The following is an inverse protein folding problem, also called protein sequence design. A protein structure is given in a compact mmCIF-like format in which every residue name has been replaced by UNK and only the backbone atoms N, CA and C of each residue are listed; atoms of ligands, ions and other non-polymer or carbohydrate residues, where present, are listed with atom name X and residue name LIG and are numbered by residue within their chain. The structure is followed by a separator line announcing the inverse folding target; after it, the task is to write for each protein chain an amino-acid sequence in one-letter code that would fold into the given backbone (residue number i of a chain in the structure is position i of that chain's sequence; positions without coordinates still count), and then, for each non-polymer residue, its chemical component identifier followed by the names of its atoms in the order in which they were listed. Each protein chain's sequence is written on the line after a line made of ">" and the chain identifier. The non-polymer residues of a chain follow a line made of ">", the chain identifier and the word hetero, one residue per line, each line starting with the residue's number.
data_IF_704494332688
#
_entry.id   IF_704494332688
#
_cell.length_a   1.000
_cell.length_b   1.000
_cell.length_c   1.000
_cell.angle_alpha   90.00
_cell.angle_beta   90.00
_cell.angle_gamma   90.00
#
_symmetry.space_group_name_H-M   'P 1'
#
loop_
_entity.id
_entity.type
_entity.pdbx_description
1 polymer ?
#
# COMPACT_ATOMS: atom_id res chain seq x y z
N UNK A 1 14.77 -36.68 -14.94
CA UNK A 1 13.54 -37.15 -14.21
C UNK A 1 12.53 -35.77 -14.25
N UNK A 2 11.29 -36.02 -13.57
CA UNK A 2 10.49 -35.10 -13.67
C UNK A 2 9.78 -34.93 -11.92
N UNK A 3 9.25 -33.77 -12.39
CA UNK A 3 8.52 -33.21 -11.08
C UNK A 3 7.08 -33.85 -11.14
N UNK A 4 6.47 -34.30 -10.17
CA UNK A 4 5.35 -34.75 -9.79
C UNK A 4 4.27 -33.13 -8.99
N UNK A 5 3.65 -32.84 -9.24
CA UNK A 5 2.66 -31.75 -8.96
C UNK A 5 1.21 -32.54 -8.36
N UNK A 6 1.43 -32.62 -6.98
CA UNK A 6 -0.18 -33.41 -5.98
C UNK A 6 -0.78 -32.22 -6.25
N UNK A 7 -2.16 -31.92 -6.42
CA UNK A 7 -3.40 -31.07 -5.98
C UNK A 7 -4.26 -31.71 -5.07
N UNK A 8 -4.77 -30.47 -4.42
CA UNK A 8 -6.28 -31.12 -3.52
C UNK A 8 -7.48 -31.02 -4.60
N UNK A 9 -7.11 -30.89 -5.73
CA UNK A 9 -8.37 -30.98 -6.53
C UNK A 9 -8.07 -32.87 -7.22
N UNK A 10 -7.63 -33.74 -6.43
CA UNK A 10 -7.09 -35.05 -7.54
C UNK A 10 -6.57 -34.92 -8.76
N UNK A 11 -5.79 -33.92 -9.06
CA UNK A 11 -5.25 -34.18 -10.56
C UNK A 11 -3.81 -33.63 -9.99
N UNK A 12 -2.98 -34.60 -11.06
CA UNK A 12 -1.88 -34.14 -10.95
C UNK A 12 -0.77 -33.83 -11.83
N UNK A 13 0.04 -33.45 -11.98
CA UNK A 13 0.50 -32.41 -13.06
C UNK A 13 2.15 -33.41 -13.06
N UNK A 14 2.64 -33.47 -14.09
CA UNK A 14 4.48 -34.03 -14.60
C UNK A 14 5.01 -32.48 -15.89
N UNK A 15 5.86 -32.22 -14.43
CA UNK A 15 6.44 -31.45 -15.42
C UNK A 15 8.16 -31.38 -14.93
N UNK A 16 9.11 -31.05 -16.15
CA UNK A 16 10.21 -31.18 -16.52
C UNK A 16 10.64 -29.87 -15.12
N UNK A 17 10.32 -28.86 -15.25
CA UNK A 17 10.99 -27.82 -14.30
C UNK A 17 9.85 -27.02 -13.65
N UNK A 18 9.61 -26.43 -12.31
CA UNK A 18 8.22 -26.16 -11.55
C UNK A 18 8.74 -24.11 -11.12
N UNK A 19 8.40 -23.53 -11.66
CA UNK A 19 8.86 -22.12 -11.44
C UNK A 19 7.43 -22.07 -10.33
N UNK A 20 7.91 -21.36 -9.44
CA UNK A 20 7.27 -21.31 -8.02
C UNK A 20 7.17 -19.67 -7.70
N UNK A 21 5.87 -19.13 -8.02
CA UNK A 21 5.66 -17.41 -8.37
C UNK A 21 4.73 -16.86 -6.75
N UNK A 22 4.83 -17.79 -5.57
CA UNK A 22 4.09 -17.76 -4.56
C UNK A 22 3.98 -16.49 -3.66
N UNK A 23 5.13 -15.11 -4.24
CA UNK A 23 5.44 -14.13 -3.60
C UNK A 23 6.63 -14.63 -2.31
N UNK A 24 6.30 -13.43 -1.73
CA UNK A 24 7.37 -13.37 -0.13
C UNK A 24 6.21 -13.82 1.00
N UNK A 25 5.09 -12.84 0.78
CA UNK A 25 3.97 -13.27 2.17
C UNK A 25 3.06 -14.11 2.19
N UNK A 26 2.95 -15.43 1.66
CA UNK A 26 2.55 -15.82 1.01
C UNK A 26 1.69 -17.13 2.64
N UNK A 27 2.83 -16.64 3.63
CA UNK A 27 2.67 -17.49 4.76
C UNK A 27 2.40 -16.30 5.89
N UNK A 28 0.78 -16.66 6.54
CA UNK A 28 1.16 -15.44 7.39
C UNK A 28 1.65 -15.93 8.77
N UNK A 29 2.19 -14.50 9.28
CA UNK A 29 2.78 -14.61 10.48
C UNK A 29 2.26 -13.88 11.67
N UNK A 30 2.09 -14.92 13.11
CA UNK A 30 1.39 -14.10 13.68
C UNK A 30 1.97 -13.80 14.63
N UNK A 31 2.90 -12.57 15.54
CA UNK A 31 3.68 -12.81 16.32
C UNK A 31 3.52 -13.24 18.05
N UNK A 32 4.33 -14.08 18.94
CA UNK A 32 4.04 -14.17 20.07
C UNK A 32 3.99 -13.28 20.83
N UNK A 33 3.00 -12.84 21.22
CA UNK A 33 1.89 -11.77 22.06
C UNK A 33 1.94 -12.25 23.21
N UNK A 34 2.77 -12.34 24.62
CA UNK A 34 1.72 -12.30 25.67
C UNK A 34 0.90 -11.92 26.12
N UNK A 35 -0.17 -13.24 26.50
CA UNK A 35 -1.32 -12.38 27.16
C UNK A 35 -1.68 -12.63 25.90
N UNK A 36 -1.91 -13.01 23.92
CA UNK A 36 -2.95 -12.95 23.51
C UNK A 36 -3.94 -14.40 23.86
N UNK A 37 -3.54 -15.16 24.46
CA UNK A 37 -4.60 -16.52 24.33
C UNK A 37 -5.34 -16.07 25.39
N UNK A 38 -5.72 -14.95 26.78
CA UNK A 38 -6.01 -14.91 27.36
C UNK A 38 -7.38 -13.70 26.98
N UNK A 39 -7.35 -12.96 25.95
CA UNK A 39 -7.94 -12.24 24.55
C UNK A 39 -9.25 -12.91 24.78
N UNK A 40 -10.86 -12.50 25.30
CA UNK A 40 -11.97 -13.77 25.42
C UNK A 40 -12.41 -13.16 23.76
N UNK A 41 -12.21 -12.08 23.28
CA UNK A 41 -12.77 -11.23 21.97
C UNK A 41 -12.06 -11.86 21.03
N UNK A 42 -13.17 -11.67 19.53
CA UNK A 42 -12.91 -12.42 18.10
C UNK A 42 -11.38 -11.52 17.95
N UNK A 43 -10.12 -11.83 17.46
CA UNK A 43 -9.20 -11.72 17.01
C UNK A 43 -8.78 -11.94 15.65
N UNK A 44 -8.47 -11.69 14.41
CA UNK A 44 -8.05 -11.94 13.40
C UNK A 44 -6.94 -11.39 13.18
N UNK A 45 -6.28 -12.07 11.90
CA UNK A 45 -5.03 -11.42 11.19
C UNK A 45 -5.47 -11.25 9.88
N UNK A 46 -5.36 -10.20 9.52
CA UNK A 46 -5.49 -9.69 7.97
C UNK A 46 -5.14 -10.68 6.95
N UNK A 47 -4.19 -11.32 6.90
CA UNK A 47 -4.77 -12.47 5.62
C UNK A 47 -5.22 -13.77 6.36
N UNK A 48 -5.90 -13.59 7.48
CA UNK A 48 -6.59 -15.17 7.47
C UNK A 48 -8.39 -14.27 7.75
N UNK A 49 -8.47 -13.08 6.80
CA UNK A 49 -9.98 -12.88 7.17
C UNK A 49 -11.12 -13.60 6.92
N UNK A 50 -11.83 -13.27 7.58
CA UNK A 50 -13.36 -14.51 7.50
C UNK A 50 -13.53 -13.73 5.97
N UNK A 51 -14.13 -15.28 5.45
CA UNK A 51 -14.70 -14.86 3.87
C UNK A 51 -16.09 -14.16 4.12
N UNK A 52 -16.70 -14.43 5.08
CA UNK A 52 -17.98 -13.59 5.62
C UNK A 52 -17.96 -11.84 6.09
N UNK A 53 -16.76 -11.53 5.96
CA UNK A 53 -16.38 -10.03 6.31
C UNK A 53 -16.51 -10.04 8.36
N UNK A 54 -16.21 -8.58 8.91
CA UNK A 54 -16.41 -8.48 10.45
C UNK A 54 -17.10 -7.13 10.51
N UNK A 55 -18.10 -7.01 11.12
CA UNK A 55 -18.94 -6.08 11.21
C UNK A 55 -18.59 -5.67 12.68
N UNK A 56 -18.09 -4.54 12.23
CA UNK A 56 -17.34 -3.67 13.35
C UNK A 56 -18.67 -2.36 14.19
N UNK A 57 -19.48 -2.87 13.71
CA UNK A 57 -20.64 -1.55 14.18
C UNK A 57 -20.63 -1.45 15.51
N UNK A 58 -20.51 -0.58 15.86
CA UNK A 58 -20.60 -0.21 17.43
C UNK A 58 -19.64 -0.96 18.67
N UNK A 59 -18.40 -1.52 17.77
CA UNK A 59 -17.89 -2.18 18.91
C UNK A 59 -16.78 -1.89 18.98
N UNK A 60 -16.03 -1.85 20.07
CA UNK A 60 -14.20 -1.46 20.51
C UNK A 60 -13.65 -2.10 19.77
N UNK A 61 -12.48 -1.92 18.92
CA UNK A 61 -11.70 -2.23 17.72
C UNK A 61 -9.96 -1.62 18.50
N UNK A 62 -9.04 -3.01 18.57
CA UNK A 62 -7.86 -2.86 18.23
C UNK A 62 -7.33 -3.21 17.12
N UNK A 63 -6.38 -2.08 16.11
CA UNK A 63 -5.80 -2.66 14.91
C UNK A 63 -4.49 -2.50 15.92
N UNK A 64 -3.70 -3.47 15.73
CA UNK A 64 -2.00 -4.14 16.18
C UNK A 64 -1.54 -4.10 14.84
N UNK A 65 -0.89 -2.55 14.75
CA UNK A 65 0.32 -2.44 13.52
C UNK A 65 0.01 -1.29 12.12
N UNK A 66 0.04 -1.00 11.79
CA UNK A 66 0.08 0.77 10.59
C UNK A 66 0.70 0.02 9.08
N UNK A 67 1.00 -1.06 9.26
CA UNK A 67 1.18 -1.49 7.88
C UNK A 67 0.30 -0.84 6.74
N UNK A 68 0.44 -1.74 5.35
CA UNK A 68 -0.83 -1.05 4.36
C UNK A 68 -2.00 -1.90 4.86
N UNK A 69 -2.17 -2.77 5.55
CA UNK A 69 -3.25 -3.68 5.63
C UNK A 69 -3.88 -3.21 7.21
N UNK A 70 -2.99 -2.65 7.67
CA UNK A 70 -3.59 -2.45 9.42
C UNK A 70 -4.41 -0.81 9.09
N UNK A 71 -3.63 0.16 7.98
CA UNK A 71 -4.47 1.25 7.97
C UNK A 71 -5.41 1.40 7.10
N UNK A 72 -5.58 0.71 5.89
CA UNK A 72 -7.23 0.11 5.61
C UNK A 72 -8.11 -0.41 6.30
N UNK A 73 -8.11 -1.48 7.46
CA UNK A 73 -8.63 -2.32 8.86
C UNK A 73 -8.96 -1.09 9.21
N UNK A 74 -8.15 -0.44 9.76
CA UNK A 74 -8.77 1.16 10.57
C UNK A 74 -9.20 2.01 10.37
N UNK A 75 -9.16 2.38 8.80
CA UNK A 75 -10.11 3.28 8.38
C UNK A 75 -11.28 3.12 8.00
N UNK A 76 -12.04 1.89 7.64
CA UNK A 76 -12.95 1.01 7.96
C UNK A 76 -13.92 1.15 9.22
N UNK A 77 -12.87 0.65 10.19
CA UNK A 77 -13.66 0.56 11.71
C UNK A 77 -13.91 2.16 11.84
N UNK A 78 -13.09 2.70 11.73
CA UNK A 78 -13.41 4.27 12.01
C UNK A 78 -14.83 5.06 11.79
N UNK A 79 -15.03 4.38 10.71
CA UNK A 79 -16.63 4.95 10.39
C UNK A 79 -17.51 4.59 10.94
N UNK A 80 -17.54 3.37 11.81
CA UNK A 80 -18.52 2.64 12.53
C UNK A 80 -18.16 1.98 13.78
N UNK A 81 -16.90 1.80 14.25
CA UNK A 81 -16.66 1.37 15.08
C UNK A 81 -17.25 2.65 16.73
N UNK A 82 -17.52 1.97 17.67
CA UNK A 82 -17.86 2.82 18.95
C UNK A 82 -16.45 3.22 19.77
N UNK A 83 -15.65 2.91 19.31
CA UNK A 83 -13.80 3.27 19.38
C UNK A 83 -13.09 2.29 18.81
N UNK A 84 -11.64 3.13 18.21
CA UNK A 84 -11.01 2.46 17.66
C UNK A 84 -9.24 2.94 18.98
N UNK A 85 -8.87 1.72 18.48
CA UNK A 85 -7.75 2.21 19.29
C UNK A 85 -6.59 1.15 18.13
N UNK A 86 -5.19 2.03 17.60
CA UNK A 86 -4.67 1.71 17.16
C UNK A 86 -2.76 1.55 18.07
N UNK A 87 -2.17 0.53 17.37
CA UNK A 87 -1.04 -0.22 18.38
C UNK A 87 -0.21 -0.21 17.76
N UNK A 88 0.47 1.34 17.51
CA UNK A 88 1.57 1.61 16.45
C UNK A 88 3.28 1.48 17.18
N UNK A 89 4.16 0.43 16.38
CA UNK A 89 5.43 0.67 16.81
C UNK A 89 6.41 1.41 16.01
N UNK A 90 6.20 1.20 14.70
CA UNK A 90 7.13 2.34 13.75
C UNK A 90 6.45 2.46 13.00
N UNK A 91 6.29 4.05 12.50
CA UNK A 91 5.04 4.82 11.78
C UNK A 91 5.23 4.54 10.16
N UNK A 92 4.39 4.23 9.36
CA UNK A 92 4.27 4.03 8.34
C UNK A 92 3.84 5.69 7.51
N UNK A 93 4.51 6.38 6.64
CA UNK A 93 4.06 6.78 5.52
C UNK A 93 3.15 6.24 4.73
N UNK A 94 1.60 6.27 4.70
CA UNK A 94 1.11 5.97 3.52
C UNK A 94 0.18 7.19 2.63
N UNK A 95 -0.09 6.48 2.11
CA UNK A 95 -0.34 7.66 0.69
C UNK A 95 -1.90 7.96 0.06
N UNK A 96 -2.40 8.28 -0.25
CA UNK A 96 -3.55 8.41 -0.92
C UNK A 96 -3.78 7.05 -2.29
N UNK A 97 -4.35 6.06 -2.35
CA UNK A 97 -4.41 5.61 -3.75
C UNK A 97 -5.06 5.82 -4.84
N UNK A 98 -5.77 6.97 -4.33
CA UNK A 98 -6.75 7.24 -5.41
C UNK A 98 -7.38 6.21 -6.03
N UNK A 99 -7.96 5.86 -5.39
CA UNK A 99 -9.09 4.03 -6.09
C UNK A 99 -10.44 4.49 -6.71
N UNK A 100 -10.12 4.21 -8.08
CA UNK A 100 -11.45 4.83 -8.57
C UNK A 100 -11.68 3.54 -9.45
N UNK A 101 -13.64 3.52 -9.70
CA UNK A 101 -13.82 2.51 -10.65
C UNK A 101 -14.03 3.01 -11.77
N UNK A 102 -13.44 2.01 -13.02
CA UNK A 102 -12.86 2.47 -14.14
C UNK A 102 -14.48 1.62 -14.66
N UNK A 103 -14.81 3.01 -16.03
CA UNK A 103 -15.89 2.31 -16.85
C UNK A 103 -15.13 1.19 -17.81
N UNK A 104 -16.53 0.37 -18.93
CA UNK A 104 -15.74 -0.29 -19.62
C UNK A 104 -14.97 0.45 -20.59
N UNK A 105 -15.51 1.62 -21.15
CA UNK A 105 -14.60 2.74 -22.03
C UNK A 105 -13.05 2.80 -21.55
N UNK A 106 -12.94 3.03 -19.85
CA UNK A 106 -11.80 3.15 -19.57
C UNK A 106 -10.73 2.19 -19.58
N UNK A 107 -11.68 1.30 -19.31
CA UNK A 107 -10.68 -0.14 -19.44
C UNK A 107 -10.43 -0.64 -20.81
N UNK A 108 -11.25 -0.14 -22.00
CA UNK A 108 -10.94 -0.62 -23.18
C UNK A 108 -9.56 0.33 -23.77
N UNK A 109 -9.47 1.76 -23.10
CA UNK A 109 -8.75 2.52 -23.22
C UNK A 109 -7.21 2.18 -22.95
N UNK A 110 -7.38 2.02 -21.34
CA UNK A 110 -6.26 1.24 -20.56
C UNK A 110 -5.49 0.30 -21.42
N UNK A 111 -5.99 -0.94 -21.42
CA UNK A 111 -5.64 -1.72 -22.29
C UNK A 111 -5.31 -1.41 -23.43
N UNK A 112 -5.42 -0.69 -24.48
CA UNK A 112 -5.46 -0.16 -25.81
C UNK A 112 -3.51 0.19 -25.82
N UNK A 113 -3.37 0.85 -24.44
CA UNK A 113 -1.87 1.42 -23.44
C UNK A 113 -1.23 0.71 -23.45
N UNK A 114 -1.70 -0.52 -22.87
CA UNK A 114 -1.02 -1.33 -22.30
C UNK A 114 0.51 -1.09 -23.02
N UNK A 115 0.79 -1.72 -23.96
CA UNK A 115 1.99 -1.82 -24.80
C UNK A 115 2.73 -0.73 -24.53
N UNK A 116 2.79 0.33 -24.54
CA UNK A 116 3.44 2.04 -24.42
C UNK A 116 3.93 1.65 -23.07
N UNK A 117 2.69 1.68 -22.04
CA UNK A 117 3.67 0.95 -20.75
C UNK A 117 4.22 0.15 -20.47
N UNK A 118 4.34 -0.72 -20.77
CA UNK A 118 5.32 -1.59 -20.44
C UNK A 118 6.78 -1.72 -21.37
N UNK A 119 6.87 -0.69 -22.27
CA UNK A 119 7.95 -0.19 -22.80
C UNK A 119 8.49 0.79 -22.20
N UNK A 120 7.47 1.76 -21.48
CA UNK A 120 7.92 3.01 -20.88
C UNK A 120 8.96 2.22 -19.09
N UNK A 121 8.08 1.15 -18.69
CA UNK A 121 8.40 0.47 -17.82
C UNK A 121 10.20 -0.43 -17.41
N UNK A 122 10.27 -0.59 -18.78
CA UNK A 122 11.54 -0.93 -18.86
C UNK A 122 12.67 -0.27 -18.75
N UNK A 123 12.16 1.00 -18.99
CA UNK A 123 13.67 2.11 -18.46
C UNK A 123 13.38 3.43 -17.14
N UNK A 124 12.50 2.68 -16.60
CA UNK A 124 12.22 3.67 -15.32
C UNK A 124 12.63 2.94 -13.83
N UNK A 125 12.97 3.78 -13.26
CA UNK A 125 13.04 3.02 -11.80
C UNK A 125 11.90 2.22 -11.23
N UNK A 126 12.24 0.72 -11.03
CA UNK A 126 11.54 -0.10 -10.26
C UNK A 126 10.32 -0.54 -11.37
N UNK A 127 10.03 -0.45 -12.54
CA UNK A 127 9.71 -0.64 -13.55
C UNK A 127 7.57 0.07 -13.33
N UNK A 128 7.73 1.03 -13.18
CA UNK A 128 6.86 2.29 -12.86
C UNK A 128 6.41 2.86 -14.42
N UNK A 129 5.42 3.59 -14.74
CA UNK A 129 5.31 3.74 -16.32
C UNK A 129 5.71 5.71 -15.48
N UNK A 130 6.33 5.95 -14.85
CA UNK A 130 6.70 7.58 -13.87
C UNK A 130 8.32 7.44 -13.63
N UNK A 131 9.10 8.17 -13.64
CA UNK A 131 10.35 8.31 -12.69
C UNK A 131 10.46 9.61 -11.67
N UNK A 132 11.26 9.69 -11.00
CA UNK A 132 11.93 10.59 -10.24
C UNK A 132 12.01 12.28 -11.29
N UNK A 133 11.41 13.22 -10.81
CA UNK A 133 11.89 14.29 -11.15
C UNK A 133 13.51 14.73 -11.28
N UNK A 134 14.49 15.37 -12.33
CA UNK A 134 15.31 15.33 -12.50
C UNK A 134 16.20 16.51 -11.73
N UNK A 135 15.10 17.36 -11.28
CA UNK A 135 15.61 18.38 -10.45
C UNK A 135 15.62 18.09 -9.12
N UNK A 136 16.18 19.16 -8.28
CA UNK A 136 16.39 18.90 -6.76
C UNK A 136 15.37 19.49 -5.69
N UNK A 137 14.57 18.91 -5.12
CA UNK A 137 14.00 19.54 -4.00
C UNK A 137 14.26 21.36 -3.44
N UNK A 138 15.56 20.80 -3.17
CA UNK A 138 16.31 22.08 -2.55
C UNK A 138 16.98 23.09 -3.93
N UNK A 139 16.50 23.08 -5.10
CA UNK A 139 16.88 24.16 -6.03
C UNK A 139 15.84 24.61 -6.48
N UNK A 140 14.81 23.98 -6.44
CA UNK A 140 13.53 24.87 -6.72
C UNK A 140 12.82 25.65 -5.95
N UNK A 141 12.08 26.63 -6.57
CA UNK A 141 11.01 27.38 -5.91
C UNK A 141 10.65 26.79 -4.75
N UNK A 142 10.07 27.14 -3.47
CA UNK A 142 9.09 26.50 -2.44
C UNK A 142 7.48 26.79 -3.29
N UNK A 143 7.14 27.90 -4.29
CA UNK A 143 6.11 27.29 -4.73
C UNK A 143 5.95 26.54 -5.90
N UNK A 144 7.27 26.06 -6.55
CA UNK A 144 7.31 25.12 -7.71
C UNK A 144 7.54 23.74 -7.15
N UNK A 145 7.93 23.79 -5.91
CA UNK A 145 8.01 22.43 -4.86
C UNK A 145 6.75 21.99 -4.30
N UNK A 146 5.84 23.06 -3.43
CA UNK A 146 4.67 22.75 -3.06
C UNK A 146 2.90 22.59 -4.38
N UNK A 147 3.52 22.63 -5.16
CA UNK A 147 2.92 22.48 -6.88
C UNK A 147 3.10 21.50 -7.11
N UNK A 148 4.24 21.03 -7.00
CA UNK A 148 4.78 19.79 -7.25
C UNK A 148 4.43 18.64 -6.81
N UNK A 149 4.32 18.92 -5.40
CA UNK A 149 3.81 17.58 -3.99
C UNK A 149 2.43 17.54 -4.63
N UNK A 150 1.73 19.14 -4.38
CA UNK A 150 0.44 18.43 -4.42
C UNK A 150 -0.48 18.38 -5.74
N UNK A 151 0.62 18.21 -7.09
CA UNK A 151 0.15 17.49 -8.08
C UNK A 151 0.57 15.88 -8.19
N UNK A 152 1.53 15.53 -7.66
CA UNK A 152 1.74 14.01 -7.31
C UNK A 152 1.17 13.55 -6.26
N UNK A 153 0.64 14.31 -5.00
CA UNK A 153 -0.03 14.04 -3.82
C UNK A 153 -1.80 13.72 -4.24
N UNK A 154 -2.51 14.24 -5.36
CA UNK A 154 -3.87 14.55 -6.19
C UNK A 154 -3.05 12.88 -6.82
N UNK A 155 -2.56 13.01 -7.73
CA UNK A 155 -2.35 12.09 -8.81
C UNK A 155 -2.07 10.96 -7.96
N UNK A 156 -2.33 10.56 -6.43
CA UNK A 156 -2.15 8.95 -5.71
C UNK A 156 -1.15 8.04 -5.58
N UNK A 157 -1.55 7.38 -5.21
CA UNK A 157 -0.49 5.73 -5.81
C UNK A 157 0.72 6.25 -4.97
N UNK A 158 1.83 5.72 -5.84
CA UNK A 158 3.30 5.80 -5.29
C UNK A 158 3.86 7.33 -6.17
N UNK A 159 3.26 7.55 -6.27
CA UNK A 159 3.71 8.66 -7.18
C UNK A 159 4.29 9.88 -6.78
N UNK A 160 3.66 10.32 -5.28
CA UNK A 160 4.72 11.30 -4.05
C UNK A 160 5.86 10.74 -4.05
N UNK A 161 6.03 9.34 -3.92
CA UNK A 161 7.10 9.18 -3.21
C UNK A 161 8.17 8.79 -4.78
N UNK A 162 7.62 7.89 -5.50
CA UNK A 162 8.77 7.37 -6.49
C UNK A 162 9.04 8.61 -7.98
N UNK A 163 7.96 9.61 -7.95
CA UNK A 163 7.78 10.41 -8.95
C UNK A 163 8.45 11.87 -8.82
N UNK A 164 8.88 12.06 -7.54
CA UNK A 164 8.61 13.36 -6.60
C UNK A 164 10.39 13.52 -6.63
N UNK A 165 11.57 14.65 -6.70
CA UNK A 165 12.67 14.68 -6.53
C UNK A 165 13.55 14.02 -6.20
N UNK A 166 14.36 13.26 -6.73
CA UNK A 166 15.15 11.99 -6.19
C UNK A 166 16.30 12.30 -5.26
N UNK A 167 16.42 13.92 -4.72
CA UNK A 167 16.96 14.17 -3.70
C UNK A 167 16.94 13.98 -2.00
N UNK A 168 14.92 13.76 -2.00
CA UNK A 168 14.38 13.38 -0.66
C UNK A 168 14.72 12.03 -0.39
N UNK A 169 15.57 11.29 -0.83
CA UNK A 169 16.05 9.88 -0.26
C UNK A 169 17.44 10.01 0.06
N UNK A 170 18.30 11.19 -0.24
CA UNK A 170 19.81 10.82 -0.43
C UNK A 170 19.73 12.37 0.46
N UNK A 171 18.61 13.34 0.53
CA UNK A 171 19.24 14.50 1.50
C UNK A 171 18.23 15.23 2.54
N UNK A 172 18.60 14.68 3.58
CA UNK A 172 17.47 14.95 5.14
C UNK A 172 16.58 16.40 5.05
N UNK A 173 17.48 17.09 4.42
CA UNK A 173 16.69 18.43 4.05
C UNK A 173 15.48 18.47 2.93
N UNK A 174 15.89 18.01 2.02
CA UNK A 174 15.09 17.44 0.43
C UNK A 174 13.82 17.12 1.19
N UNK A 175 14.22 15.81 2.04
CA UNK A 175 13.41 14.80 2.93
C UNK A 175 12.08 15.63 3.56
N UNK A 176 12.66 16.36 4.66
CA UNK A 176 12.12 17.43 5.52
C UNK A 176 10.84 18.34 4.77
N UNK A 177 11.14 18.77 3.75
CA UNK A 177 10.27 19.64 2.95
C UNK A 177 9.13 18.47 2.26
N UNK A 178 9.79 17.32 1.65
CA UNK A 178 7.86 15.98 1.56
C UNK A 178 7.59 15.56 2.89
N UNK A 179 8.11 15.45 3.75
CA UNK A 179 8.06 14.97 5.25
C UNK A 179 6.87 15.97 5.89
N UNK A 180 7.45 17.40 5.89
CA UNK A 180 5.83 17.98 6.50
C UNK A 180 4.77 18.52 5.41
N UNK A 181 5.01 18.70 4.17
CA UNK A 181 4.14 18.70 3.00
C UNK A 181 3.02 17.57 3.08
N UNK A 182 3.23 16.11 3.28
CA UNK A 182 2.85 14.69 3.66
C UNK A 182 1.88 15.13 4.93
N UNK A 183 2.91 15.57 6.05
CA UNK A 183 2.32 15.64 7.10
C UNK A 183 1.01 16.46 7.53
N UNK A 184 1.46 17.56 6.75
CA UNK A 184 -0.14 19.09 6.77
C UNK A 184 -1.19 17.95 5.88
N UNK A 185 -0.86 17.63 4.81
CA UNK A 185 -2.13 16.59 3.77
C UNK A 185 -2.66 15.54 4.81
N UNK A 186 -1.94 14.53 5.54
CA UNK A 186 -2.59 13.70 6.69
C UNK A 186 -3.16 14.15 7.62
N UNK A 187 -2.85 15.45 8.22
CA UNK A 187 -3.53 16.23 9.61
C UNK A 187 -4.76 16.69 9.06
N UNK A 188 -5.10 17.28 7.28
CA UNK A 188 -6.12 17.46 6.76
C UNK A 188 -7.30 16.10 6.96
N UNK A 189 -6.98 14.82 7.02
CA UNK A 189 -7.68 13.89 6.69
C UNK A 189 -7.92 13.46 7.59
N UNK A 190 -7.41 14.02 9.10
CA UNK A 190 -7.82 13.24 10.37
C UNK A 190 -8.75 14.16 11.04
N UNK A 191 -10.03 13.90 11.19
CA UNK A 191 -11.24 14.33 11.79
C UNK A 191 -10.73 14.22 13.79
N UNK A 192 -9.50 13.02 14.54
CA UNK A 192 -9.55 13.22 15.93
C UNK A 192 -8.45 12.99 16.00
#
# INVERSE_FOLDING_TARGET
>A
GCWILETDSDTDFEATYIIVCAGFASKPYIPDLPGLEKFSGPAHHTALWPQDGIDFTGKKIGVIGTGASGIQVAQEASKVASELVVFQRTPNMFLPMGQERYSEEDNAKMKSELPAHFEARKESFGGFDFTFDPKSALEVSEAEREETYERLWEAGGFKFWLGVYGDIYTDETANRTAYEFWKKKTRERIDN
#
